data_IF_002463846238
#
_entry.id   IF_002463846238
#
_cell.length_a   1.000
_cell.length_b   1.000
_cell.length_c   1.000
_cell.angle_alpha   90.00
_cell.angle_beta   90.00
_cell.angle_gamma   90.00
#
_symmetry.space_group_name_H-M   'P 1'
#
loop_
_entity.id
_entity.type
_entity.pdbx_description
1 polymer ?
#
# COMPACT_ATOMS: atom_id res chain seq x y z
N UNK A 1 13.68 -16.04 0.46
CA UNK A 1 12.40 -15.25 0.39
C UNK A 1 12.69 -14.09 -0.43
N UNK A 2 11.53 -13.79 -1.69
CA UNK A 2 11.61 -12.98 -2.13
C UNK A 2 11.16 -11.43 -1.91
N UNK A 3 11.19 -10.15 -1.15
CA UNK A 3 10.85 -9.00 -0.99
C UNK A 3 9.88 -8.76 -2.20
N UNK A 4 8.95 -8.34 -2.41
CA UNK A 4 8.42 -7.51 -3.67
C UNK A 4 7.57 -6.22 -3.42
N UNK A 5 7.43 -5.32 -4.07
CA UNK A 5 6.60 -4.43 -4.01
C UNK A 5 5.99 -3.85 -5.48
N UNK A 6 4.70 -3.79 -5.53
CA UNK A 6 3.88 -3.80 -6.50
C UNK A 6 3.24 -2.58 -6.50
N UNK A 7 3.44 -1.76 -7.49
CA UNK A 7 2.70 -0.17 -7.38
C UNK A 7 2.15 -0.29 -8.79
N UNK A 8 0.64 0.45 -8.89
CA UNK A 8 -0.17 0.80 -9.73
C UNK A 8 -0.59 2.36 -10.10
N UNK A 9 0.18 3.57 -11.13
CA UNK A 9 0.68 4.63 -10.72
C UNK A 9 -1.21 5.30 -10.72
N UNK A 10 -1.46 6.51 -10.11
CA UNK A 10 -2.26 7.03 -10.07
C UNK A 10 -2.74 7.66 -11.54
N UNK A 11 -4.15 7.80 -11.54
CA UNK A 11 -4.28 8.20 -13.12
C UNK A 11 -5.92 8.88 -12.93
N UNK A 12 -6.21 9.56 -13.59
CA UNK A 12 -7.58 10.07 -14.11
C UNK A 12 -8.32 10.02 -12.74
N UNK A 13 -9.45 9.98 -12.30
CA UNK A 13 -10.65 8.98 -11.30
C UNK A 13 -9.81 7.76 -10.31
N UNK A 14 -9.03 7.40 -10.41
CA UNK A 14 -8.14 6.30 -9.32
C UNK A 14 -6.64 6.70 -9.09
N UNK A 15 -6.40 6.82 -7.42
CA UNK A 15 -5.52 7.34 -6.68
C UNK A 15 -4.17 6.56 -6.54
N UNK A 16 -4.30 5.04 -7.58
CA UNK A 16 -2.91 4.66 -7.34
C UNK A 16 -3.38 3.55 -6.27
N UNK A 17 -2.15 2.66 -6.26
CA UNK A 17 -2.34 1.79 -4.94
C UNK A 17 -0.92 1.22 -4.74
N UNK A 18 -0.78 0.77 -3.50
CA UNK A 18 0.83 -0.50 -3.90
C UNK A 18 0.74 -0.98 -2.96
N UNK A 19 1.43 -2.40 -2.76
CA UNK A 19 1.19 -3.46 -2.11
C UNK A 19 2.43 -4.04 -1.83
N UNK A 20 2.82 -4.70 -0.52
CA UNK A 20 4.71 -5.17 -0.47
C UNK A 20 3.78 -6.52 -0.01
N UNK A 21 4.87 -7.49 -0.29
CA UNK A 21 4.61 -8.84 -0.58
C UNK A 21 5.61 -9.96 -0.19
N UNK A 22 5.74 -11.16 -0.04
CA UNK A 22 6.97 -12.00 -0.07
C UNK A 22 6.42 -13.02 -1.56
N UNK A 23 7.34 -13.93 -2.16
CA UNK A 23 7.40 -14.81 -2.93
C UNK A 23 8.48 -15.90 -2.23
N UNK A 24 8.40 -16.84 -1.70
CA UNK A 24 8.98 -18.13 -1.24
C UNK A 24 9.58 -18.46 -2.57
N UNK A 25 10.63 -19.88 -2.50
CA UNK A 25 11.29 -21.06 -3.30
C UNK A 25 9.78 -21.80 -3.48
N UNK A 26 9.33 -22.17 -2.43
CA UNK A 26 8.06 -22.82 -2.61
C UNK A 26 6.88 -22.14 -3.90
N UNK A 27 6.69 -21.10 -4.53
CA UNK A 27 6.07 -20.72 -5.07
C UNK A 27 4.23 -20.25 -4.15
N UNK A 28 4.69 -20.09 -2.87
CA UNK A 28 3.80 -19.12 -2.01
C UNK A 28 3.90 -17.86 -2.05
N UNK A 29 2.54 -17.14 -2.64
CA UNK A 29 2.55 -15.52 -2.74
C UNK A 29 1.97 -15.32 -1.76
N UNK A 30 2.13 -14.46 -0.83
CA UNK A 30 1.63 -13.61 0.00
C UNK A 30 1.51 -11.67 -0.19
N UNK A 31 0.16 -11.29 -0.62
CA UNK A 31 0.77 -9.89 -0.72
C UNK A 31 -0.16 -9.09 0.20
N UNK A 32 0.09 -7.71 0.58
CA UNK A 32 -0.41 -6.99 1.44
C UNK A 32 -0.67 -6.00 1.39
N UNK A 33 -1.86 -4.90 1.66
CA UNK A 33 -1.95 -3.62 1.40
C UNK A 33 -2.97 -2.84 2.29
N UNK A 34 -2.47 -1.53 2.61
CA UNK A 34 -3.70 -0.31 3.37
C UNK A 34 -4.28 -0.11 2.76
N UNK A 35 -5.33 -0.30 3.47
CA UNK A 35 -6.36 0.75 2.81
C UNK A 35 -8.07 0.97 3.94
N UNK A 36 -8.67 1.42 3.43
CA UNK A 36 -9.82 1.97 4.50
C UNK A 36 -11.05 1.35 3.98
N UNK A 37 -12.22 1.36 5.11
CA UNK A 37 -13.38 1.20 4.62
C UNK A 37 -14.13 2.22 4.14
N UNK A 38 -14.40 1.91 3.32
CA UNK A 38 -15.57 3.19 2.69
C UNK A 38 -16.91 3.42 3.68
N UNK A 39 -17.59 2.06 4.45
CA UNK A 39 -18.52 2.43 5.33
C UNK A 39 -17.91 3.59 6.75
N UNK A 40 -16.75 3.87 6.77
CA UNK A 40 -16.10 3.98 7.98
C UNK A 40 -16.35 5.81 7.59
N UNK A 41 -16.62 6.54 6.04
CA UNK A 41 -16.80 7.79 5.54
C UNK A 41 -18.24 7.92 5.99
N UNK A 42 -18.09 9.58 6.36
CA UNK A 42 -19.28 10.39 6.50
C UNK A 42 -20.17 9.91 5.04
N UNK A 43 -21.73 9.54 5.24
CA UNK A 43 -22.60 9.41 4.09
C UNK A 43 -22.65 9.87 2.43
N UNK A 44 -22.45 11.50 2.90
CA UNK A 44 -22.42 12.51 1.78
C UNK A 44 -20.89 12.21 1.28
N UNK A 45 -20.00 11.45 1.75
CA UNK A 45 -18.15 11.15 1.35
C UNK A 45 -18.27 9.75 0.58
N UNK A 46 -19.26 8.85 0.90
CA UNK A 46 -19.29 7.72 0.62
C UNK A 46 -19.06 7.28 -1.13
N UNK A 47 -18.19 6.50 -1.57
CA UNK A 47 -17.85 6.23 -3.01
C UNK A 47 -19.51 6.01 -3.96
N UNK A 48 -20.07 6.91 -4.88
CA UNK A 48 -18.97 7.26 -5.88
C UNK A 48 -18.74 9.27 -5.74
N UNK A 49 -18.81 9.32 -4.28
CA UNK A 49 -19.02 10.70 -4.25
C UNK A 49 -17.19 11.29 -3.74
N UNK A 50 -17.11 12.72 -3.39
CA UNK A 50 -15.71 13.20 -3.22
C UNK A 50 -15.23 12.60 -2.03
N UNK A 51 -15.19 11.16 -1.70
CA UNK A 51 -14.55 10.54 -0.74
C UNK A 51 -12.91 11.01 -0.71
N UNK A 52 -12.42 11.71 -1.64
CA UNK A 52 -10.64 11.87 -1.67
C UNK A 52 -10.58 13.51 -0.90
N UNK A 53 -11.69 13.90 -0.79
CA UNK A 53 -11.66 15.38 -0.16
C UNK A 53 -11.72 15.47 1.20
N UNK A 54 -12.44 14.08 1.40
CA UNK A 54 -12.66 14.07 3.31
C UNK A 54 -10.93 13.57 3.94
N UNK A 55 -10.54 12.88 2.79
CA UNK A 55 -9.68 12.08 3.46
C UNK A 55 -7.93 12.74 3.33
N UNK A 56 -8.40 13.46 2.22
CA UNK A 56 -7.22 14.58 2.65
C UNK A 56 -7.30 15.75 3.64
N UNK A 57 -8.70 15.81 4.47
CA UNK A 57 -8.32 16.57 5.28
C UNK A 57 -8.55 15.89 6.89
N UNK A 58 -8.97 14.68 7.07
CA UNK A 58 -9.23 13.75 7.74
C UNK A 58 -8.93 12.55 7.60
N UNK A 59 -9.09 11.71 8.91
CA UNK A 59 -8.55 10.46 9.02
C UNK A 59 -9.68 9.50 9.35
N UNK A 60 -9.98 7.86 8.83
CA UNK A 60 -10.67 6.73 9.31
C UNK A 60 -9.81 5.99 9.63
N UNK A 61 -10.24 4.99 9.99
CA UNK A 61 -9.78 3.77 10.72
C UNK A 61 -9.11 2.65 9.23
N UNK A 62 -7.91 2.57 9.35
CA UNK A 62 -7.63 1.33 8.51
C UNK A 62 -7.82 0.30 8.27
N UNK A 63 -7.38 -0.49 7.75
CA UNK A 63 -7.50 -1.79 7.18
C UNK A 63 -5.90 -2.50 6.35
N UNK A 64 -5.35 -3.49 7.06
CA UNK A 64 -4.46 -4.18 6.54
C UNK A 64 -5.42 -5.57 5.76
N UNK A 65 -5.03 -5.53 4.57
CA UNK A 65 -6.01 -6.64 3.49
C UNK A 65 -4.91 -7.41 2.75
N UNK A 66 -5.46 -8.47 2.48
CA UNK A 66 -4.90 -9.60 1.69
C UNK A 66 -4.92 -8.64 0.29
N UNK A 67 -3.79 -8.78 -0.56
CA UNK A 67 -3.87 -8.15 -1.62
C UNK A 67 -3.78 -9.23 -3.18
N UNK A 68 -3.67 -10.68 -2.87
CA UNK A 68 -3.59 -11.95 -3.76
C UNK A 68 -4.29 -11.46 -5.03
N UNK A 69 -5.41 -11.36 -5.27
CA UNK A 69 -6.55 -10.75 -6.18
C UNK A 69 -6.04 -9.41 -6.96
N UNK A 70 -5.74 -8.13 -6.21
CA UNK A 70 -5.20 -7.45 -6.61
C UNK A 70 -3.87 -7.54 -7.47
N UNK A 71 -3.20 -8.04 -7.26
CA UNK A 71 -1.91 -8.59 -7.36
C UNK A 71 -1.91 -9.14 -9.05
N UNK A 72 -2.75 -9.98 -8.75
CA UNK A 72 -3.08 -11.01 -10.08
C UNK A 72 -4.31 -10.43 -10.97
N UNK A 73 -4.85 -9.54 -10.84
CA UNK A 73 -5.40 -8.10 -11.66
C UNK A 73 -4.69 -7.42 -12.46
N UNK A 74 -3.41 -7.14 -11.80
CA UNK A 74 -2.61 -5.89 -12.32
C UNK A 74 -1.38 -6.54 -12.99
N UNK A 75 -1.08 -7.69 -13.10
CA UNK A 75 -0.32 -8.96 -13.57
C UNK A 75 -0.73 -9.22 -15.12
N UNK A 76 -2.33 -9.27 -14.83
CA UNK A 76 -3.40 -9.98 -15.85
C UNK A 76 -3.93 -8.98 -17.32
N UNK A 77 -3.99 -8.11 -16.50
CA UNK A 77 -4.75 -6.58 -17.36
C UNK A 77 -3.58 -6.05 -18.33
N UNK A 78 -3.48 -6.54 -19.29
CA UNK A 78 -3.16 -6.12 -21.07
C UNK A 78 -3.28 -4.91 -21.17
N UNK A 79 -2.17 -4.30 -21.50
CA UNK A 79 -2.14 -2.64 -21.57
C UNK A 79 -2.23 -1.62 -20.42
N UNK A 80 -1.52 -2.14 -19.41
CA UNK A 80 -1.55 -1.88 -17.98
C UNK A 80 0.11 -1.69 -17.75
N UNK A 81 0.46 -0.65 -17.02
CA UNK A 81 1.61 -0.19 -16.76
C UNK A 81 1.41 -0.35 -15.04
N UNK A 82 2.65 -1.05 -14.41
CA UNK A 82 3.00 -1.59 -13.46
C UNK A 82 4.70 -1.59 -12.89
N UNK A 83 4.37 -1.44 -11.49
CA UNK A 83 6.01 -0.78 -11.06
C UNK A 83 6.54 -2.34 -10.44
N UNK A 84 7.31 -2.39 -10.32
CA UNK A 84 7.78 -3.26 -9.40
C UNK A 84 9.06 -3.72 -8.58
N UNK A 85 9.73 -3.47 -7.44
CA UNK A 85 10.79 -3.97 -7.06
C UNK A 85 11.17 -5.22 -6.07
N UNK A 86 11.75 -5.97 -6.50
CA UNK A 86 12.47 -7.35 -6.01
C UNK A 86 13.55 -7.08 -5.27
N UNK A 87 13.77 -7.74 -4.37
CA UNK A 87 14.80 -8.20 -3.27
C UNK A 87 15.19 -9.39 -2.27
N UNK A 88 16.03 -10.01 -2.94
CA UNK A 88 16.26 -10.92 -1.49
C UNK A 88 15.94 -10.89 0.00
N UNK A 89 14.90 -11.25 0.88
CA UNK A 89 14.97 -10.71 2.49
C UNK A 89 15.39 -12.25 3.02
N UNK A 90 16.16 -12.32 4.39
CA UNK A 90 16.23 -13.19 5.27
C UNK A 90 15.69 -13.76 5.80
N UNK A 91 14.12 -12.59 6.12
CA UNK A 91 13.19 -12.29 7.10
C UNK A 91 11.94 -12.65 6.51
N UNK A 92 10.97 -13.40 7.25
CA UNK A 92 9.33 -13.77 6.38
C UNK A 92 8.45 -11.82 6.75
N UNK A 93 8.10 -11.48 5.90
CA UNK A 93 7.16 -10.54 5.89
C UNK A 93 5.91 -10.33 7.16
N UNK A 94 5.62 -11.53 7.25
CA UNK A 94 4.60 -11.96 8.60
C UNK A 94 5.30 -11.43 10.25
N UNK A 95 6.23 -11.85 10.30
CA UNK A 95 6.74 -11.30 11.28
C UNK A 95 7.05 -9.71 11.84
N UNK A 96 6.46 -9.27 11.08
CA UNK A 96 6.56 -7.28 10.82
C UNK A 96 5.17 -7.03 10.10
N UNK A 97 4.17 -7.92 10.48
CA UNK A 97 2.40 -7.67 10.19
C UNK A 97 2.19 -8.06 12.11
N UNK A 98 1.12 -7.04 12.67
CA UNK A 98 0.23 -7.58 13.89
C UNK A 98 -0.31 -8.96 13.68
N UNK A 99 -0.65 -9.22 14.36
CA UNK A 99 -1.61 -10.33 14.51
C UNK A 99 -2.74 -10.22 13.75
N UNK A 100 -3.14 -10.71 13.21
CA UNK A 100 -4.55 -10.78 12.40
C UNK A 100 -5.56 -10.08 12.84
N UNK A 101 -6.30 -10.82 14.28
CA UNK A 101 -7.02 -9.72 14.91
C UNK A 101 -6.84 -8.38 14.80
N UNK A 102 -5.69 -7.79 14.70
CA UNK A 102 -5.30 -6.19 14.77
C UNK A 102 -5.42 -5.81 13.51
N UNK A 103 -5.49 -6.43 12.28
CA UNK A 103 -5.77 -5.92 11.34
C UNK A 103 -7.13 -4.95 11.10
N UNK A 104 -8.33 -5.26 11.33
CA UNK A 104 -9.03 -4.60 11.08
C UNK A 104 -10.24 -4.04 12.00
N UNK A 105 -9.99 -2.97 12.75
CA UNK A 105 -9.03 -1.86 11.81
C UNK A 105 -7.34 -1.71 12.82
N UNK A 106 -6.56 -1.53 12.01
CA UNK A 106 -5.33 -0.64 12.12
C UNK A 106 -4.97 0.74 12.01
N UNK A 107 -4.73 1.34 13.46
CA UNK A 107 -4.16 2.68 12.83
C UNK A 107 -5.19 3.18 11.94
N UNK A 108 -4.76 4.24 10.94
CA UNK A 108 -5.69 5.32 10.68
C UNK A 108 -5.22 5.26 9.14
N UNK A 109 -6.15 5.76 8.60
CA UNK A 109 -5.88 5.99 6.61
C UNK A 109 -5.95 7.50 6.70
N UNK A 110 -5.09 7.84 6.11
CA UNK A 110 -5.35 9.63 5.31
C UNK A 110 -4.60 9.83 4.30
N UNK A 111 -4.79 10.64 3.39
CA UNK A 111 -4.06 10.87 1.92
C UNK A 111 -2.90 11.61 2.68
N UNK A 112 -2.88 12.70 3.68
CA UNK A 112 -2.10 13.13 4.34
C UNK A 112 -1.38 12.79 5.55
N UNK A 113 -1.36 11.43 5.73
CA UNK A 113 -1.10 10.52 6.71
C UNK A 113 0.22 11.75 8.18
N UNK A 114 1.11 12.56 7.36
CA UNK A 114 2.02 13.07 8.45
C UNK A 114 1.20 14.06 9.59
N UNK A 115 -0.11 14.66 8.67
CA UNK A 115 -0.84 15.30 9.96
C UNK A 115 -1.56 15.31 10.44
N UNK A 116 -1.88 14.09 10.40
CA UNK A 116 -2.72 13.10 11.69
C UNK A 116 -1.98 12.44 12.10
N UNK A 117 -0.76 11.95 11.64
CA UNK A 117 0.13 10.54 12.49
C UNK A 117 0.76 11.16 13.81
N UNK A 118 0.98 10.29 15.11
CA UNK A 118 1.28 10.70 16.44
C UNK A 118 1.75 9.52 16.44
N UNK A 119 2.66 9.26 18.00
CA UNK A 119 3.26 8.57 17.90
C UNK A 119 2.27 7.55 18.89
N UNK A 120 1.40 7.45 19.59
CA UNK A 120 1.20 6.52 20.35
C UNK A 120 -0.57 6.00 19.05
N UNK A 121 -1.13 7.18 17.57
CA UNK A 121 -1.75 6.91 16.93
C UNK A 121 -1.16 7.05 15.56
N UNK A 122 -0.59 6.22 15.00
CA UNK A 122 -0.17 6.06 13.51
C UNK A 122 -0.97 6.22 12.56
N UNK A 123 -0.67 6.67 11.15
CA UNK A 123 -1.73 7.17 10.43
C UNK A 123 -0.85 6.83 9.16
N UNK A 124 -1.08 5.99 8.25
CA UNK A 124 -0.78 6.07 6.75
C UNK A 124 -1.73 5.97 5.70
N UNK A 125 -1.00 5.94 4.29
CA UNK A 125 -1.88 5.85 2.93
C UNK A 125 -1.57 4.63 2.92
N UNK A 126 -1.78 4.14 1.49
CA UNK A 126 -1.12 2.84 0.90
C UNK A 126 0.20 2.76 0.72
N UNK A 127 0.84 3.69 0.42
CA UNK A 127 2.23 3.88 -0.19
C UNK A 127 2.76 4.32 0.85
N UNK A 128 2.75 4.80 2.23
CA UNK A 128 3.53 5.05 3.52
C UNK A 128 3.98 3.86 4.45
N UNK A 129 2.30 2.98 4.23
CA UNK A 129 2.18 1.58 4.98
C UNK A 129 3.00 0.88 4.31
N UNK A 130 3.38 0.59 3.22
CA UNK A 130 3.66 -0.71 2.23
C UNK A 130 5.39 -0.05 2.45
N UNK A 131 5.90 1.16 2.50
CA UNK A 131 7.30 1.68 2.19
C UNK A 131 7.79 1.34 3.66
N UNK A 132 6.63 1.61 4.81
CA UNK A 132 7.39 1.25 6.60
C UNK A 132 7.36 0.33 6.59
N UNK A 133 6.75 -1.35 6.01
CA UNK A 133 6.80 -2.51 6.03
C UNK A 133 8.17 -3.02 4.81
N UNK A 134 8.27 -2.82 4.09
CA UNK A 134 9.13 -2.81 3.06
C UNK A 134 10.59 -2.35 3.88
N UNK A 135 11.00 -1.50 4.14
CA UNK A 135 11.81 -0.92 4.94
C UNK A 135 12.55 -1.81 5.83
N UNK A 136 11.20 -2.16 6.78
CA UNK A 136 11.89 -2.88 8.09
C UNK A 136 12.08 -4.19 7.88
N UNK A 137 11.90 -4.59 6.73
CA UNK A 137 12.49 -5.70 5.99
C UNK A 137 13.89 -5.85 5.45
N UNK A 138 13.71 -4.41 4.35
CA UNK A 138 15.14 -4.60 3.62
C UNK A 138 15.65 -2.95 4.08
N UNK A 139 16.32 -2.71 4.85
CA UNK A 139 16.75 -1.23 5.26
C UNK A 139 17.45 -0.43 4.36
N UNK A 140 16.61 0.90 3.96
CA UNK A 140 16.88 1.23 2.63
C UNK A 140 16.01 0.97 1.49
N UNK A 141 15.70 0.04 1.24
CA UNK A 141 14.71 -0.70 0.16
C UNK A 141 14.20 0.39 -0.84
N UNK A 142 12.80 1.21 -0.08
CA UNK A 142 12.52 2.42 -0.55
C UNK A 142 12.86 3.67 -0.04
N UNK A 143 13.04 4.47 -0.80
CA UNK A 143 12.63 5.89 0.20
C UNK A 143 11.55 6.47 0.85
N UNK A 144 12.07 7.01 2.17
CA UNK A 144 11.02 7.94 2.84
C UNK A 144 10.44 8.59 1.70
N UNK A 145 9.14 9.18 1.52
CA UNK A 145 8.05 10.00 0.57
C UNK A 145 7.10 10.67 1.48
N UNK A 146 7.21 11.58 1.93
CA UNK A 146 6.36 12.14 2.47
C UNK A 146 4.95 12.01 2.03
N UNK A 147 3.69 12.63 2.79
CA UNK A 147 2.83 12.30 2.43
C UNK A 147 2.21 10.74 1.82
N UNK A 148 3.23 10.51 0.87
CA UNK A 148 3.55 8.91 0.33
C UNK A 148 2.70 9.04 -1.18
N UNK A 149 3.12 10.01 -1.54
CA UNK A 149 2.12 10.00 -3.26
C UNK A 149 3.15 8.62 -3.95
N UNK A 150 1.81 7.97 -4.41
CA UNK A 150 2.49 7.13 -5.83
C UNK A 150 3.39 7.71 -6.78
N UNK A 151 3.38 8.70 -7.44
CA UNK A 151 3.93 9.12 -8.70
C UNK A 151 5.38 9.35 -8.12
N UNK A 152 5.61 10.09 -6.74
CA UNK A 152 6.72 10.54 -6.10
C UNK A 152 7.60 9.16 -5.65
N UNK A 153 6.61 8.18 -5.04
CA UNK A 153 7.21 6.89 -4.94
C UNK A 153 8.04 6.02 -6.13
N UNK A 154 7.20 6.17 -7.04
CA UNK A 154 7.54 5.63 -8.40
C UNK A 154 9.10 5.96 -9.27
N UNK A 155 9.17 6.79 -8.78
CA UNK A 155 10.58 7.58 -9.50
C UNK A 155 11.87 6.70 -8.71
N UNK A 156 11.65 6.16 -7.34
CA UNK A 156 12.17 5.04 -6.87
C UNK A 156 12.42 3.89 -7.34
N UNK A 157 11.23 3.27 -8.07
CA UNK A 157 11.61 2.19 -8.53
C UNK A 157 12.02 1.68 -9.33
N UNK A 158 12.95 1.07 -9.70
CA UNK A 158 13.96 0.28 -10.56
C UNK A 158 13.81 0.31 -12.29
N UNK A 159 12.66 -0.13 -12.42
CA UNK A 159 12.24 -0.09 -13.63
C UNK A 159 10.22 -0.63 -13.54
N UNK A 160 9.94 -0.10 -15.19
CA UNK A 160 8.36 -0.49 -14.57
C UNK A 160 8.25 -1.74 -15.18
N UNK A 161 7.25 -2.18 -14.73
CA UNK A 161 6.55 -3.59 -15.67
C UNK A 161 5.66 -3.26 -16.24
N UNK A 162 5.69 -3.95 -17.80
CA UNK A 162 4.20 -3.52 -18.62
C UNK A 162 3.63 -4.87 -18.73
N UNK A 163 2.11 -4.62 -19.33
CA UNK A 163 1.91 -5.76 -19.69
C UNK A 163 1.03 -5.09 -20.85
N UNK A 164 0.98 -5.73 -22.07
CA UNK A 164 0.53 -4.99 -23.51
C UNK A 164 0.11 -6.69 -23.89
#
# INVERSE_FOLDING_TARGET
MTLVVYAEPSREAYPGHMVVGEESDSREFRYFGYRFDPASLPTEYRPPARWRDYLVANKIPGLIVEESRYVRHLQEASGRAYWEKRAESSTSLESYLPPRDEWQPHAYYSFNPDDFSTEELPCYNCVTWATTIANRLIVGFLPVVRQGRINLALGYLVQPSRRE
#
